data_IF_949960722095
#
_entry.id   IF_949960722095
#
_cell.length_a   1.000
_cell.length_b   1.000
_cell.length_c   1.000
_cell.angle_alpha   90.00
_cell.angle_beta   90.00
_cell.angle_gamma   90.00
#
_symmetry.space_group_name_H-M   'P 1'
#
loop_
_entity.id
_entity.type
_entity.pdbx_description
1 polymer ?
#
# COMPACT_ATOMS: atom_id res chain seq x y z
N UNK A 1 27.97 -12.39 -14.42
CA UNK A 1 27.83 -12.40 -12.61
C UNK A 1 26.18 -12.29 -12.99
N UNK A 2 25.13 -13.39 -12.44
CA UNK A 2 24.01 -13.25 -12.22
C UNK A 2 23.68 -12.16 -11.14
N UNK A 3 22.45 -11.40 -11.19
CA UNK A 3 21.96 -10.35 -11.02
C UNK A 3 20.80 -10.46 -10.41
N UNK A 4 20.32 -10.23 -9.52
CA UNK A 4 18.35 -10.37 -8.85
C UNK A 4 18.08 -9.26 -9.24
N UNK A 5 16.80 -9.62 -9.90
CA UNK A 5 15.85 -8.23 -10.98
C UNK A 5 15.67 -7.80 -9.26
N UNK A 6 14.99 -6.69 -9.01
CA UNK A 6 14.15 -5.86 -7.62
C UNK A 6 12.75 -5.72 -8.19
N UNK A 7 12.09 -5.63 -8.91
CA UNK A 7 11.20 -5.33 -9.64
C UNK A 7 9.79 -5.70 -8.78
N UNK A 8 9.04 -5.57 -8.28
CA UNK A 8 7.82 -6.29 -7.62
C UNK A 8 7.22 -7.05 -8.70
N UNK A 9 7.21 -8.35 -8.01
CA UNK A 9 6.69 -9.58 -9.38
C UNK A 9 7.41 -10.19 -10.11
N UNK A 10 8.63 -9.66 -10.48
CA UNK A 10 9.95 -10.30 -11.00
C UNK A 10 10.28 -11.20 -10.45
N UNK A 11 11.41 -10.84 -9.25
CA UNK A 11 12.49 -11.55 -8.48
C UNK A 11 13.21 -12.60 -9.31
N UNK A 12 13.28 -12.50 -10.54
CA UNK A 12 14.20 -13.68 -10.97
C UNK A 12 15.86 -12.83 -11.12
N UNK A 13 16.71 -13.86 -11.10
CA UNK A 13 18.20 -13.98 -11.10
C UNK A 13 18.10 -13.77 -13.02
N UNK A 14 18.97 -12.59 -13.29
CA UNK A 14 19.40 -12.53 -14.82
C UNK A 14 20.77 -12.06 -14.88
N UNK A 15 21.12 -12.55 -16.13
CA UNK A 15 22.86 -12.50 -16.23
C UNK A 15 22.54 -11.19 -17.60
N UNK A 16 21.43 -10.76 -18.40
CA UNK A 16 21.30 -10.07 -19.44
C UNK A 16 20.16 -9.12 -18.62
N UNK A 17 20.60 -7.62 -18.30
CA UNK A 17 19.68 -6.85 -18.55
C UNK A 17 18.10 -6.86 -19.27
N UNK A 18 18.36 -6.78 -20.86
CA UNK A 18 17.68 -6.68 -21.76
C UNK A 18 16.59 -7.59 -21.73
N UNK A 19 17.18 -8.86 -20.91
CA UNK A 19 15.46 -9.85 -21.24
C UNK A 19 14.60 -9.45 -20.34
N UNK A 20 13.33 -10.27 -20.74
CA UNK A 20 11.96 -9.78 -20.60
C UNK A 20 11.52 -9.66 -19.29
N UNK A 21 11.69 -8.61 -18.63
CA UNK A 21 11.14 -8.71 -17.37
C UNK A 21 9.77 -7.77 -17.15
N UNK A 22 8.88 -9.06 -16.98
CA UNK A 22 7.54 -9.00 -16.02
C UNK A 22 7.49 -8.84 -14.71
N UNK A 23 6.73 -7.28 -14.51
CA UNK A 23 6.35 -6.83 -12.80
C UNK A 23 5.01 -5.67 -12.57
N UNK A 24 5.21 -5.45 -11.69
CA UNK A 24 4.10 -4.51 -11.48
C UNK A 24 5.26 -2.89 -10.90
N UNK A 25 4.93 -2.18 -11.83
CA UNK A 25 5.60 -0.44 -11.40
C UNK A 25 5.21 -0.34 -10.26
N UNK A 26 3.95 -0.25 -9.78
CA UNK A 26 3.01 0.35 -8.54
C UNK A 26 3.08 0.02 -7.66
N UNK A 27 2.98 0.74 -6.56
CA UNK A 27 2.83 0.05 -5.05
C UNK A 27 1.85 -0.68 -4.90
N UNK A 28 1.38 -1.46 -4.11
CA UNK A 28 0.36 -2.78 -3.42
C UNK A 28 -0.68 -1.04 -2.90
N UNK A 29 -1.82 -1.92 -3.13
CA UNK A 29 -2.87 -1.20 -2.62
C UNK A 29 -3.64 -1.83 -1.56
N UNK A 30 -3.93 -1.31 -0.39
CA UNK A 30 -4.83 -2.04 0.66
C UNK A 30 -6.28 -1.32 0.77
N UNK A 31 -7.63 -1.24 0.51
CA UNK A 31 -8.19 -0.27 1.17
C UNK A 31 -9.32 -1.63 1.10
N UNK A 32 -10.65 -0.87 1.84
CA UNK A 32 -11.67 -1.70 2.32
C UNK A 32 -11.60 -3.24 1.87
N UNK A 33 -10.60 -3.96 2.58
CA UNK A 33 -10.38 -5.13 2.63
C UNK A 33 -10.22 -6.28 1.31
N UNK A 34 -9.98 -5.37 0.29
CA UNK A 34 -9.19 -5.24 -1.35
C UNK A 34 -7.69 -5.05 -1.04
N UNK A 35 -7.36 -5.94 -1.51
CA UNK A 35 -5.60 -6.30 -2.02
C UNK A 35 -5.50 -5.99 -3.46
N UNK A 36 -4.59 -5.14 -4.01
CA UNK A 36 -4.19 -5.68 -5.43
C UNK A 36 -2.76 -4.04 -5.73
N UNK A 37 -2.64 -4.34 -7.18
CA UNK A 37 -1.16 -3.02 -7.17
C UNK A 37 -1.82 -1.80 -7.48
N UNK A 38 -1.66 -0.73 -7.72
CA UNK A 38 -1.46 0.40 -8.29
C UNK A 38 -2.00 0.99 -9.86
N UNK A 39 -0.42 -0.44 -10.02
CA UNK A 39 -0.71 -0.17 -11.45
C UNK A 39 -1.63 -1.03 -12.32
N UNK A 40 -2.09 -1.72 -11.52
CA UNK A 40 -3.48 -2.56 -12.76
C UNK A 40 -4.47 -3.07 -11.77
N UNK A 41 -5.93 -2.67 -12.54
CA UNK A 41 -7.11 -3.27 -12.15
C UNK A 41 -7.55 -4.04 -10.77
N UNK A 42 -7.26 -5.15 -11.40
CA UNK A 42 -7.22 -6.61 -10.54
C UNK A 42 -6.99 -6.45 -8.84
N UNK A 43 -8.29 -6.80 -8.14
CA UNK A 43 -8.44 -6.44 -7.00
C UNK A 43 -8.63 -7.52 -5.91
N UNK A 44 -8.26 -8.19 -4.97
CA UNK A 44 -8.70 -9.46 -4.57
C UNK A 44 -8.75 -9.03 -3.08
N UNK A 45 -9.62 -10.35 -2.56
CA UNK A 45 -9.96 -9.86 -1.13
C UNK A 45 -8.74 -10.48 -0.52
N UNK A 46 -8.63 -11.80 -0.28
CA UNK A 46 -7.22 -12.57 0.38
C UNK A 46 -5.82 -12.22 0.09
N UNK A 47 -4.92 -12.59 0.50
CA UNK A 47 -3.57 -12.29 0.63
C UNK A 47 -3.04 -13.15 -0.58
N UNK A 48 -3.34 -14.73 -0.53
CA UNK A 48 -2.85 -15.67 -1.56
C UNK A 48 -3.09 -15.50 -3.02
N UNK A 49 -4.52 -15.04 -3.40
CA UNK A 49 -4.84 -14.39 -4.76
C UNK A 49 -4.06 -13.36 -5.24
N UNK A 50 -3.62 -12.16 -4.03
CA UNK A 50 -2.40 -10.94 -4.30
C UNK A 50 -1.28 -11.49 -4.65
N UNK A 51 -0.98 -12.44 -4.15
CA UNK A 51 0.23 -12.90 -4.48
C UNK A 51 0.33 -13.88 -6.08
N UNK A 52 -0.70 -14.27 -6.28
CA UNK A 52 -1.12 -14.82 -7.66
C UNK A 52 -1.48 -13.81 -8.46
N UNK A 53 -1.37 -12.46 -8.38
CA UNK A 53 -1.68 -11.75 -9.39
C UNK A 53 -0.77 -11.54 -10.33
N UNK A 54 -1.30 -11.54 -11.47
CA UNK A 54 0.07 -11.76 -12.49
C UNK A 54 0.45 -10.27 -13.42
N UNK A 55 1.93 -10.39 -12.96
CA UNK A 55 2.58 -9.12 -13.43
C UNK A 55 1.78 -7.97 -14.97
N UNK A 56 1.72 -7.04 -14.87
CA UNK A 56 1.04 -5.96 -15.65
C UNK A 56 1.14 -5.40 -16.43
N UNK A 57 3.06 -5.20 -16.41
CA UNK A 57 4.03 -4.68 -17.49
C UNK A 57 5.49 -5.34 -17.51
N UNK A 58 6.10 -5.24 -18.77
CA UNK A 58 6.87 -5.84 -19.60
C UNK A 58 7.90 -4.93 -19.48
N UNK A 59 9.07 -4.94 -19.08
CA UNK A 59 10.58 -3.72 -19.70
C UNK A 59 11.65 -4.72 -19.64
N UNK A 60 12.61 -4.09 -19.00
CA UNK A 60 13.91 -4.34 -18.41
C UNK A 60 14.27 -5.27 -16.95
N UNK A 61 15.38 -6.02 -16.89
CA UNK A 61 15.55 -6.05 -15.68
C UNK A 61 16.56 -5.03 -14.88
N UNK A 62 16.01 -4.67 -13.36
CA UNK A 62 16.23 -3.53 -13.07
C UNK A 62 17.13 -4.40 -11.60
N UNK A 63 18.33 -3.54 -11.02
CA UNK A 63 18.98 -4.23 -9.71
C UNK A 63 19.29 -2.52 -8.65
N UNK A 64 18.82 -1.75 -9.05
CA UNK A 64 18.88 -0.61 -8.24
C UNK A 64 17.34 -0.70 -7.89
N UNK A 65 17.42 -0.80 -6.42
CA UNK A 65 16.74 -1.12 -5.82
C UNK A 65 16.27 0.86 -5.38
N UNK A 66 15.11 1.03 -6.56
CA UNK A 66 14.41 2.56 -6.02
C UNK A 66 14.14 1.89 -4.65
N UNK A 67 13.72 2.41 -3.66
CA UNK A 67 13.01 2.01 -1.76
C UNK A 67 11.92 2.66 -2.25
N UNK A 68 10.87 2.12 -1.92
CA UNK A 68 9.35 2.18 -2.08
C UNK A 68 9.08 3.40 -1.75
N UNK A 69 8.69 4.67 -2.60
CA UNK A 69 8.97 5.57 -2.29
C UNK A 69 7.04 5.73 -1.11
N UNK A 70 7.32 5.15 -0.05
CA UNK A 70 6.54 5.00 0.98
C UNK A 70 5.36 6.60 1.04
N UNK A 71 4.44 6.52 0.07
CA UNK A 71 3.31 7.43 -0.12
C UNK A 71 3.11 7.74 0.82
N UNK A 72 3.91 8.59 1.94
CA UNK A 72 2.70 9.04 3.16
C UNK A 72 1.64 9.57 2.73
N UNK A 73 0.88 8.84 3.31
CA UNK A 73 -0.79 8.83 3.25
C UNK A 73 -0.99 10.74 4.02
N UNK A 74 -1.33 11.27 3.20
CA UNK A 74 -2.11 12.72 3.37
C UNK A 74 -2.40 12.86 5.22
N UNK A 75 -1.76 13.34 5.76
CA UNK A 75 -1.75 13.05 7.45
C UNK A 75 -3.21 13.70 7.26
N UNK A 76 -4.09 12.70 8.12
CA UNK A 76 -5.15 13.29 8.23
C UNK A 76 -5.26 14.40 8.92
N UNK A 77 -5.32 15.52 9.03
CA UNK A 77 -5.10 16.68 9.57
C UNK A 77 -5.49 16.59 11.13
N UNK A 78 -4.61 16.32 11.69
CA UNK A 78 -4.96 15.75 13.50
C UNK A 78 -5.62 17.28 14.42
N UNK A 79 -5.34 18.19 13.59
CA UNK A 79 -6.40 19.66 13.92
C UNK A 79 -7.92 19.14 13.57
N UNK A 80 -8.23 18.65 12.63
CA UNK A 80 -9.95 18.35 12.56
C UNK A 80 -10.18 17.31 13.37
N UNK A 81 -9.39 16.07 13.77
CA UNK A 81 -10.23 15.35 14.59
C UNK A 81 -9.62 15.98 15.58
N UNK A 82 -9.57 16.56 16.47
CA UNK A 82 -9.18 17.63 17.71
C UNK A 82 -10.30 18.56 17.73
N UNK A 83 -10.53 18.97 16.80
CA UNK A 83 -11.63 19.92 16.87
C UNK A 83 -13.32 19.20 16.60
N UNK A 84 -13.35 17.89 16.37
CA UNK A 84 -14.45 17.32 16.79
C UNK A 84 -14.35 16.47 17.69
N UNK A 85 -13.30 15.98 18.32
CA UNK A 85 -13.00 15.53 19.79
C UNK A 85 -14.02 16.73 20.72
N UNK A 86 -13.26 17.84 21.13
CA UNK A 86 -13.50 19.21 21.99
C UNK A 86 -15.10 19.36 21.69
N UNK A 87 -15.73 19.85 20.02
CA UNK A 87 -16.94 19.90 20.17
C UNK A 87 -18.27 18.78 20.43
N UNK A 88 -17.21 17.25 20.44
CA UNK A 88 -18.58 16.27 21.40
C UNK A 88 -18.60 15.87 22.97
N UNK A 89 -16.92 16.74 23.83
CA UNK A 89 -17.02 16.12 24.79
C UNK A 89 -17.97 17.76 25.58
N UNK A 90 -18.01 19.17 24.32
CA UNK A 90 -18.58 20.02 25.28
C UNK A 90 -20.26 20.10 25.73
N UNK A 91 -20.66 19.00 24.47
CA UNK A 91 -22.03 18.56 24.40
C UNK A 91 -22.70 17.19 25.27
N UNK A 92 -21.76 17.31 26.23
CA UNK A 92 -22.47 16.03 27.58
C UNK A 92 -22.92 16.70 28.77
N UNK A 93 -24.50 17.01 28.77
CA UNK A 93 -24.99 16.90 30.40
C UNK A 93 -24.26 15.94 30.90
N UNK A 94 -23.91 17.02 32.31
CA UNK A 94 -23.56 16.47 33.57
C UNK A 94 -24.39 15.67 33.75
N UNK A 95 -24.40 13.94 34.00
CA UNK A 95 -24.71 13.10 34.98
C UNK A 95 -24.30 13.39 36.59
N UNK A 96 -25.39 13.69 37.20
CA UNK A 96 -24.77 14.27 38.58
C UNK A 96 -24.77 12.73 39.15
N UNK A 97 -23.73 12.45 40.40
CA UNK A 97 -23.57 11.15 40.82
C UNK A 97 -25.16 11.39 41.94
N UNK A 98 -25.56 9.96 41.76
CA UNK A 98 -26.69 9.93 42.75
C UNK A 98 -26.35 9.53 44.30
N UNK A 99 -26.79 10.43 45.09
CA UNK A 99 -25.98 10.13 46.39
C UNK A 99 -26.77 8.70 46.93
N UNK A 100 -26.62 8.27 48.01
CA UNK A 100 -27.02 7.03 48.35
C UNK A 100 -28.44 6.95 48.55
#
# INVERSE_FOLDING_TARGET
>A
MAQKCVHQGCGKEFTDPDEKCEYHPGPPVFHEGQKGWKCCKPRVLTFDEFMDIPPCTTGTHSTTDKPPQIEEKPQQDDAALAQKIDALNAAAPSRAPIQT
#
